data_IF_683969594974
#
_entry.id   IF_683969594974
#
_cell.length_a   1.000
_cell.length_b   1.000
_cell.length_c   1.000
_cell.angle_alpha   90.00
_cell.angle_beta   90.00
_cell.angle_gamma   90.00
#
_symmetry.space_group_name_H-M   'P 1'
#
loop_
_entity.id
_entity.type
_entity.pdbx_description
1 polymer ?
#
# COMPACT_ATOMS: atom_id res chain seq x y z
N UNK A 1 8.35 1.23 -16.89
CA UNK A 1 9.05 -0.06 -16.30
C UNK A 1 8.00 -0.31 -15.14
N UNK A 2 8.15 0.45 -13.49
CA UNK A 2 7.36 0.42 -12.97
C UNK A 2 5.99 -0.05 -12.60
N UNK A 3 5.32 0.59 -13.41
CA UNK A 3 3.42 0.39 -13.26
C UNK A 3 3.51 -1.08 -14.12
N UNK A 4 3.55 -1.44 -15.12
CA UNK A 4 3.46 -2.72 -15.37
C UNK A 4 4.08 -4.00 -14.64
N UNK A 5 5.27 -3.82 -13.93
CA UNK A 5 5.35 -4.92 -13.13
C UNK A 5 4.72 -5.26 -11.98
N UNK A 6 4.39 -3.76 -11.56
CA UNK A 6 3.21 -3.65 -10.48
C UNK A 6 2.23 -4.89 -10.79
N UNK A 7 2.01 -4.53 -11.81
CA UNK A 7 0.81 -5.40 -11.90
C UNK A 7 0.14 -6.66 -12.43
N UNK A 8 1.56 -6.91 -13.21
CA UNK A 8 2.17 -8.54 -13.27
C UNK A 8 1.94 -8.62 -11.72
N UNK A 9 2.69 -8.09 -11.12
CA UNK A 9 3.05 -8.90 -9.56
C UNK A 9 1.51 -8.50 -9.22
N UNK A 10 0.67 -7.62 -8.84
CA UNK A 10 -0.61 -8.12 -8.50
C UNK A 10 -1.34 -9.27 -9.08
N UNK A 11 -1.60 -9.18 -10.71
CA UNK A 11 -1.97 -10.37 -11.27
C UNK A 11 -1.55 -11.75 -10.17
N UNK A 12 -0.25 -11.82 -10.13
CA UNK A 12 0.29 -13.19 -9.84
C UNK A 12 -0.75 -13.21 -8.26
N UNK A 13 -0.63 -12.21 -7.58
CA UNK A 13 -0.53 -12.28 -6.49
C UNK A 13 -2.21 -13.01 -6.16
N UNK A 14 -2.80 -12.12 -7.09
CA UNK A 14 -4.23 -12.27 -6.90
C UNK A 14 -4.57 -13.94 -7.96
N UNK A 15 -4.03 -14.43 -8.74
CA UNK A 15 -3.96 -15.68 -9.11
C UNK A 15 -3.53 -16.65 -8.34
N UNK A 16 -2.04 -16.47 -7.49
CA UNK A 16 -1.64 -17.82 -7.37
C UNK A 16 -1.77 -17.61 -5.99
N UNK A 17 -1.82 -16.83 -5.06
CA UNK A 17 -2.17 -16.74 -3.44
C UNK A 17 -3.36 -16.45 -2.82
N UNK A 18 -3.66 -15.30 -3.63
CA UNK A 18 -5.41 -14.76 -2.90
C UNK A 18 -6.27 -15.93 -3.34
N UNK A 19 -6.45 -16.15 -4.95
CA UNK A 19 -7.64 -16.90 -5.08
C UNK A 19 -7.56 -18.34 -4.45
N UNK A 20 -5.83 -19.03 -4.25
CA UNK A 20 -6.31 -20.46 -3.86
C UNK A 20 -6.76 -20.17 -2.24
N UNK A 21 -6.05 -19.29 -1.17
CA UNK A 21 -6.32 -19.24 -0.14
C UNK A 21 -7.83 -19.16 -0.14
N UNK A 22 -8.43 -18.22 -0.70
CA UNK A 22 -9.86 -18.38 -0.44
C UNK A 22 -11.06 -19.18 -0.79
N UNK A 23 -10.27 -19.80 -2.15
CA UNK A 23 -10.99 -21.05 -2.04
C UNK A 23 -11.22 -22.38 -1.20
N UNK A 24 -9.62 -22.24 -0.61
CA UNK A 24 -9.19 -23.56 0.42
C UNK A 24 -10.59 -23.11 1.46
N UNK A 25 -10.34 -21.52 2.24
CA UNK A 25 -11.19 -21.26 3.01
C UNK A 25 -12.69 -21.64 2.90
N UNK A 26 -13.43 -20.97 1.84
CA UNK A 26 -14.69 -21.37 1.37
C UNK A 26 -14.89 -23.13 1.41
N UNK A 27 -14.18 -24.06 0.39
CA UNK A 27 -14.33 -25.31 0.59
C UNK A 27 -13.97 -26.43 1.93
N UNK A 28 -13.54 -25.54 2.74
CA UNK A 28 -13.62 -26.00 4.62
C UNK A 28 -14.80 -25.36 5.24
N UNK A 29 -15.08 -24.59 4.64
CA UNK A 29 -16.28 -23.61 5.40
C UNK A 29 -17.65 -24.81 5.14
N UNK A 30 -17.55 -24.79 3.52
CA UNK A 30 -18.70 -25.44 3.10
C UNK A 30 -19.38 -27.17 3.02
N UNK A 31 -17.68 -27.45 3.49
CA UNK A 31 -17.64 -28.99 3.94
C UNK A 31 -18.16 -29.16 5.51
N UNK A 32 -17.94 -27.87 6.10
CA UNK A 32 -18.05 -27.60 7.70
C UNK A 32 -19.67 -27.69 7.85
N UNK A 33 -20.39 -27.01 6.63
CA UNK A 33 -21.71 -26.39 7.13
C UNK A 33 -22.67 -27.73 6.74
N UNK A 34 -21.83 -28.26 5.46
CA UNK A 34 -22.79 -29.47 4.92
C UNK A 34 -22.76 -30.60 5.59
N UNK A 35 -21.93 -30.73 6.74
CA UNK A 35 -21.61 -32.33 7.84
C UNK A 35 -22.54 -31.56 9.22
N UNK A 36 -22.33 -30.30 9.96
CA UNK A 36 -22.46 -29.91 11.25
C UNK A 36 -23.97 -29.57 11.12
N UNK A 37 -24.43 -29.27 10.14
CA UNK A 37 -25.76 -28.38 10.16
C UNK A 37 -26.68 -29.32 9.00
N UNK A 38 -27.89 -29.46 9.52
CA UNK A 38 -29.37 -29.80 8.87
C UNK A 38 -29.50 -29.34 8.00
N UNK A 39 -30.87 -29.91 7.03
CA UNK A 39 -31.74 -29.15 6.13
C UNK A 39 -32.02 -27.63 6.74
N UNK A 40 -32.62 -28.13 8.29
CA UNK A 40 -33.10 -26.93 8.14
C UNK A 40 -32.25 -25.79 9.18
N UNK A 41 -30.87 -25.94 8.99
CA UNK A 41 -29.72 -24.71 9.79
C UNK A 41 -29.68 -24.87 10.74
N UNK A 42 -29.67 -25.96 11.69
CA UNK A 42 -29.90 -26.66 12.99
C UNK A 42 -28.18 -26.94 13.09
N UNK A 43 -28.12 -26.54 14.34
CA UNK A 43 -26.34 -27.12 14.51
C UNK A 43 -26.69 -28.33 14.79
N UNK A 44 -25.84 -28.91 14.75
CA UNK A 44 -25.83 -30.64 15.16
C UNK A 44 -24.42 -31.21 16.03
N UNK A 45 -24.31 -30.95 17.50
CA UNK A 45 -23.58 -31.08 18.25
C UNK A 45 -22.91 -32.19 18.22
N UNK A 46 -23.13 -33.23 18.13
CA UNK A 46 -22.69 -34.76 17.79
C UNK A 46 -22.08 -34.69 16.32
N UNK A 47 -22.31 -34.26 15.64
CA UNK A 47 -21.78 -34.25 14.90
C UNK A 47 -20.23 -33.25 14.71
N UNK A 48 -20.73 -32.47 15.24
CA UNK A 48 -19.65 -31.05 15.87
C UNK A 48 -18.44 -31.82 16.06
N UNK A 49 -18.73 -32.81 17.43
CA UNK A 49 -17.46 -33.74 18.33
C UNK A 49 -16.93 -34.88 17.09
N UNK A 50 -17.68 -35.33 16.55
CA UNK A 50 -16.88 -35.90 15.59
C UNK A 50 -16.28 -35.61 13.83
N UNK A 51 -16.27 -34.25 13.97
CA UNK A 51 -15.87 -33.37 13.05
C UNK A 51 -14.21 -33.27 12.90
N UNK A 52 -13.61 -34.28 11.71
CA UNK A 52 -12.40 -34.11 11.68
C UNK A 52 -11.29 -32.73 11.30
N UNK A 53 -12.31 -31.88 11.17
CA UNK A 53 -11.17 -30.78 10.57
C UNK A 53 -11.52 -29.52 11.89
N UNK A 54 -12.19 -29.47 12.81
CA UNK A 54 -12.65 -28.75 13.80
C UNK A 54 -11.49 -28.04 14.32
N UNK A 55 -10.38 -28.80 14.43
CA UNK A 55 -8.92 -27.94 15.12
C UNK A 55 -8.67 -26.64 14.28
N UNK A 56 -8.68 -27.07 12.46
CA UNK A 56 -8.26 -26.11 11.33
C UNK A 56 -9.42 -25.05 11.65
N UNK A 57 -10.92 -25.34 11.67
CA UNK A 57 -11.82 -24.25 12.07
C UNK A 57 -11.57 -23.46 12.99
N UNK A 58 -11.26 -23.92 14.23
CA UNK A 58 -10.95 -23.25 15.32
C UNK A 58 -9.60 -22.54 15.13
N UNK A 59 -9.18 -22.26 14.09
CA UNK A 59 -7.22 -21.78 14.51
C UNK A 59 -7.60 -20.75 12.94
N UNK A 60 -8.95 -20.51 12.93
CA UNK A 60 -9.44 -19.40 11.67
C UNK A 60 -9.04 -18.28 12.21
N UNK A 61 -8.26 -17.18 11.85
CA UNK A 61 -8.11 -15.94 12.04
C UNK A 61 -9.55 -15.52 12.77
N UNK A 62 -10.27 -15.32 12.51
CA UNK A 62 -11.65 -14.43 12.76
C UNK A 62 -12.12 -15.32 14.02
N UNK A 63 -11.66 -16.23 14.74
CA UNK A 63 -11.78 -17.01 16.34
C UNK A 63 -10.87 -16.49 17.31
N UNK A 64 -10.00 -15.32 17.23
CA UNK A 64 -9.22 -14.40 17.82
C UNK A 64 -9.59 -13.14 17.38
N UNK A 65 -10.71 -12.65 17.51
CA UNK A 65 -10.75 -11.02 16.71
C UNK A 65 -9.54 -10.35 17.15
N UNK A 66 -8.77 -10.08 18.40
CA UNK A 66 -7.76 -9.22 18.84
C UNK A 66 -6.57 -9.54 18.07
N UNK A 67 -6.33 -10.52 18.13
CA UNK A 67 -4.89 -11.11 17.20
C UNK A 67 -5.16 -10.66 15.69
N UNK A 68 -6.40 -11.08 15.01
CA UNK A 68 -6.29 -11.10 13.71
C UNK A 68 -6.67 -9.61 13.35
N UNK A 69 -7.78 -8.49 14.06
CA UNK A 69 -7.36 -6.89 13.68
C UNK A 69 -6.29 -6.70 14.17
N UNK A 70 -5.36 -6.98 15.04
CA UNK A 70 -3.97 -6.32 15.05
C UNK A 70 -3.34 -6.64 13.68
N UNK A 71 -2.91 -7.82 13.40
CA UNK A 71 -2.46 -7.98 12.01
C UNK A 71 -3.16 -7.42 10.98
N UNK A 72 -4.20 -7.41 10.72
CA UNK A 72 -4.99 -6.13 9.80
C UNK A 72 -4.74 -5.09 9.81
N UNK A 73 -4.87 -4.59 10.67
CA UNK A 73 -4.36 -3.10 10.88
C UNK A 73 -3.11 -2.84 11.01
N UNK A 74 -2.01 -3.59 11.15
CA UNK A 74 -0.52 -3.67 10.86
C UNK A 74 -0.40 -3.22 9.36
N UNK A 75 -1.07 -4.13 8.49
CA UNK A 75 -1.26 -3.89 7.27
C UNK A 75 -2.17 -2.62 6.95
N UNK A 76 -3.10 -2.45 7.74
CA UNK A 76 -3.10 -0.95 6.73
C UNK A 76 -2.46 -0.07 7.15
N UNK A 77 -1.50 -0.50 8.30
CA UNK A 77 -0.91 0.88 8.89
C UNK A 77 0.34 1.05 7.41
N UNK A 78 1.03 0.00 7.02
CA UNK A 78 1.45 -0.61 5.81
C UNK A 78 1.39 0.17 4.51
N UNK A 79 0.10 0.41 4.51
CA UNK A 79 -0.47 0.49 3.23
C UNK A 79 -0.70 1.95 3.19
N UNK A 80 -1.00 3.09 4.19
CA UNK A 80 -0.94 4.03 4.74
C UNK A 80 0.06 4.33 4.49
N UNK A 81 1.39 3.87 5.16
CA UNK A 81 2.92 4.36 4.43
C UNK A 81 2.95 4.66 2.90
N UNK A 82 2.59 4.29 2.16
CA UNK A 82 2.41 4.31 0.78
C UNK A 82 1.64 5.37 -0.07
N UNK A 83 0.24 5.57 0.89
CA UNK A 83 -0.74 6.03 0.68
C UNK A 83 -0.28 7.71 0.81
N UNK A 84 0.38 7.80 1.89
CA UNK A 84 0.88 9.05 2.03
C UNK A 84 2.11 9.71 1.57
N UNK A 85 2.98 8.88 0.68
CA UNK A 85 4.24 8.79 -0.06
C UNK A 85 4.05 9.14 -1.33
N UNK A 86 2.39 8.80 -2.00
CA UNK A 86 1.77 9.18 -3.23
C UNK A 86 1.38 10.42 -3.24
N UNK A 87 0.19 10.47 -1.73
CA UNK A 87 -0.02 11.85 -1.27
C UNK A 87 0.86 13.31 -1.48
N UNK A 88 1.98 12.99 -0.50
CA UNK A 88 3.27 13.98 -0.81
C UNK A 88 3.40 14.42 -1.85
N UNK A 89 3.69 13.28 -3.21
CA UNK A 89 4.19 13.93 -4.73
C UNK A 89 2.85 14.75 -5.24
N UNK A 90 1.39 13.84 -4.81
CA UNK A 90 0.66 14.64 -5.66
C UNK A 90 0.27 16.41 -5.05
N UNK A 91 0.07 16.45 -3.38
CA UNK A 91 0.62 17.81 -2.83
C UNK A 91 1.76 18.70 -3.72
N UNK A 92 2.69 18.03 -3.82
CA UNK A 92 3.75 18.83 -4.71
C UNK A 92 3.75 19.41 -5.42
N UNK A 93 3.28 18.21 -6.60
CA UNK A 93 3.11 18.83 -8.37
C UNK A 93 1.68 19.58 -7.85
N UNK A 94 0.87 19.88 -6.92
CA UNK A 94 -0.60 20.51 -6.65
C UNK A 94 -0.33 21.92 -6.34
N UNK A 95 1.44 22.03 -5.63
CA UNK A 95 1.86 22.95 -5.30
C UNK A 95 2.54 24.36 -6.36
N UNK A 96 2.92 23.35 -7.18
CA UNK A 96 3.73 23.93 -8.10
C UNK A 96 2.87 25.37 -8.78
N UNK A 97 3.73 26.46 -9.40
CA UNK A 97 3.38 27.46 -10.54
C UNK A 97 3.16 26.77 -11.59
N UNK A 98 2.48 27.54 -12.44
CA UNK A 98 1.66 27.40 -13.74
C UNK A 98 2.87 28.45 -14.69
N UNK A 99 3.44 27.47 -15.48
CA UNK A 99 4.31 27.59 -16.86
C UNK A 99 4.18 27.64 -17.86
N UNK A 100 4.12 28.50 -19.15
CA UNK A 100 3.33 28.38 -20.51
C UNK A 100 4.51 27.70 -21.40
N UNK A 101 5.55 28.51 -20.95
CA UNK A 101 6.81 27.17 -22.30
C UNK A 101 7.68 26.54 -21.43
N UNK A 102 7.73 25.29 -22.14
CA UNK A 102 8.55 24.17 -21.22
C UNK A 102 10.35 24.76 -20.83
N UNK A 103 10.64 25.72 -21.43
CA UNK A 103 11.97 26.28 -21.43
C UNK A 103 11.75 26.93 -20.22
N UNK A 104 10.75 27.46 -19.36
CA UNK A 104 10.98 27.67 -18.11
C UNK A 104 10.44 27.02 -17.10
N UNK A 105 10.28 25.19 -17.52
CA UNK A 105 10.21 24.28 -16.17
C UNK A 105 11.56 23.77 -15.47
N UNK A 106 12.50 24.35 -16.12
CA UNK A 106 13.35 23.96 -15.35
C UNK A 106 15.06 25.38 -14.80
N UNK A 107 14.95 25.25 -13.66
CA UNK A 107 15.71 26.88 -12.85
C UNK A 107 17.16 26.13 -12.73
N UNK A 108 18.19 26.83 -12.97
CA UNK A 108 19.75 26.62 -12.95
C UNK A 108 19.86 27.36 -11.46
N UNK A 109 19.91 26.90 -10.50
CA UNK A 109 20.11 27.11 -8.84
C UNK A 109 22.08 27.30 -9.49
N UNK A 110 22.54 28.77 -9.62
CA UNK A 110 23.81 29.82 -9.50
C UNK A 110 24.50 28.98 -8.50
N UNK A 111 24.40 29.09 -7.28
CA UNK A 111 24.74 28.37 -6.24
C UNK A 111 25.20 27.19 -5.90
N UNK A 112 24.76 26.10 -6.84
CA UNK A 112 25.02 24.59 -6.55
C UNK A 112 24.70 23.81 -8.21
N UNK A 113 25.07 24.93 -9.12
CA UNK A 113 25.11 23.82 -10.55
C UNK A 113 23.90 22.68 -10.55
N UNK A 114 23.03 22.60 -9.90
CA UNK A 114 21.69 21.64 -9.74
C UNK A 114 20.32 22.24 -10.71
N UNK A 115 19.89 21.23 -11.61
CA UNK A 115 19.06 21.76 -12.33
C UNK A 115 17.29 21.29 -11.69
N UNK A 116 16.68 22.52 -11.30
CA UNK A 116 15.31 22.40 -10.19
C UNK A 116 14.39 22.36 -10.85
N UNK A 117 13.09 21.51 -10.68
CA UNK A 117 12.22 21.94 -11.79
C UNK A 117 11.04 23.00 -10.65
N UNK A 118 11.49 24.06 -11.61
CA UNK A 118 10.41 26.29 -10.71
C UNK A 118 8.73 25.62 -11.52
N UNK A 119 9.03 25.24 -12.14
CA UNK A 119 7.40 25.43 -12.50
C UNK A 119 6.57 24.55 -13.54
N UNK A 120 5.53 23.79 -13.67
CA UNK A 120 5.11 22.63 -14.68
C UNK A 120 4.13 23.35 -15.24
N UNK A 121 3.77 23.04 -16.54
CA UNK A 121 2.92 23.57 -17.67
C UNK A 121 1.50 22.86 -17.12
N UNK A 122 0.23 23.28 -17.46
CA UNK A 122 -0.93 22.30 -17.25
C UNK A 122 -1.07 20.88 -17.75
N UNK A 123 -0.09 21.24 -19.50
CA UNK A 123 -0.56 20.20 -19.62
C UNK A 123 0.43 18.75 -19.06
N UNK A 124 1.23 18.86 -18.62
CA UNK A 124 2.77 18.33 -18.00
C UNK A 124 1.97 17.70 -16.53
N UNK A 125 1.68 18.73 -16.18
CA UNK A 125 0.13 18.62 -14.28
C UNK A 125 0.03 17.90 -14.63
N UNK A 126 -1.23 17.64 -15.68
CA UNK A 126 -2.53 16.51 -15.64
C UNK A 126 -1.92 15.07 -16.06
N UNK A 127 -0.94 14.83 -17.24
CA UNK A 127 0.17 13.83 -17.08
C UNK A 127 0.27 13.23 -16.01
N UNK A 128 0.79 14.13 -15.73
CA UNK A 128 1.58 13.43 -14.20
C UNK A 128 0.72 12.67 -13.23
N UNK A 129 -0.59 13.49 -13.01
CA UNK A 129 -1.99 13.08 -12.43
C UNK A 129 -2.42 11.70 -13.01
N UNK A 130 -2.69 11.77 -13.82
CA UNK A 130 -3.42 10.72 -15.02
C UNK A 130 -2.06 9.82 -15.11
N UNK A 131 -0.71 9.55 -15.85
CA UNK A 131 0.02 8.45 -15.54
C UNK A 131 1.06 8.07 -14.48
N UNK A 132 0.77 8.99 -13.24
CA UNK A 132 1.93 8.47 -12.21
C UNK A 132 0.97 8.64 -11.05
N UNK A 133 0.32 9.69 -10.36
CA UNK A 133 -0.56 9.85 -8.99
C UNK A 133 -1.74 8.56 -9.58
N UNK A 134 -2.49 8.89 -10.21
CA UNK A 134 -3.37 7.97 -10.44
C UNK A 134 -3.85 6.10 -10.61
N UNK A 135 -2.73 5.95 -11.39
CA UNK A 135 -2.35 4.10 -11.12
C UNK A 135 -1.52 4.06 -9.95
N UNK A 136 -0.99 4.85 -9.57
CA UNK A 136 -0.17 4.41 -8.23
C UNK A 136 -1.64 3.87 -7.00
N UNK A 137 -2.09 5.37 -7.03
CA UNK A 137 -3.13 5.50 -5.99
C UNK A 137 -4.33 4.07 -6.58
N UNK A 138 -4.70 3.75 -7.86
CA UNK A 138 -5.43 2.41 -7.99
C UNK A 138 -4.79 1.12 -7.37
N UNK A 139 -2.95 0.91 -7.64
CA UNK A 139 -2.49 0.16 -7.00
C UNK A 139 -2.56 -0.25 -6.06
N UNK A 140 -2.05 0.89 -5.23
CA UNK A 140 -2.30 1.05 -3.90
C UNK A 140 -3.76 0.32 -3.10
N UNK A 141 -5.09 1.10 -3.36
CA UNK A 141 -6.19 0.66 -2.94
C UNK A 141 -6.24 -0.86 -3.57
N UNK A 142 -6.05 -1.40 -4.83
CA UNK A 142 -6.09 -2.92 -5.50
C UNK A 142 -5.45 -3.80 -3.98
N UNK A 143 -4.04 -3.36 -3.79
CA UNK A 143 -3.08 -4.16 -2.74
C UNK A 143 -3.74 -4.38 -1.57
N UNK A 144 -4.31 -2.90 -1.11
CA UNK A 144 -5.35 -2.45 0.08
C UNK A 144 -6.31 -4.22 0.34
N UNK A 145 -6.96 -3.97 -0.51
CA UNK A 145 -8.76 -4.72 -0.57
C UNK A 145 -8.21 -6.33 -0.94
N UNK A 146 -6.85 -6.83 -1.52
CA UNK A 146 -6.33 -8.11 -1.79
C UNK A 146 -5.93 -8.40 -0.57
N UNK A 147 -5.01 -7.51 -0.23
CA UNK A 147 -4.37 -8.07 1.00
C UNK A 147 -5.05 -8.48 2.50
N UNK A 148 -6.42 -7.47 2.24
CA UNK A 148 -7.50 -7.96 3.37
C UNK A 148 -7.94 -9.16 3.01
N UNK A 149 -8.53 -9.47 2.35
CA UNK A 149 -8.84 -10.63 1.44
C UNK A 149 -7.84 -11.83 2.02
N UNK A 150 -6.58 -11.75 1.24
CA UNK A 150 -5.81 -12.92 1.79
C UNK A 150 -5.52 -13.09 3.30
N UNK A 151 -5.14 -11.94 3.96
CA UNK A 151 -5.55 -11.95 5.72
C UNK A 151 -6.67 -12.38 6.55
N UNK A 152 -8.04 -12.33 5.71
CA UNK A 152 -8.92 -13.52 6.34
C UNK A 152 -9.39 -15.24 5.53
N UNK A 153 -8.57 -14.54 4.52
CA UNK A 153 -8.29 -16.13 3.38
C UNK A 153 -7.48 -16.98 4.45
N UNK A 154 -7.14 -17.24 6.13
CA UNK A 154 -5.65 -17.81 6.91
C UNK A 154 -6.60 -18.66 7.22
N UNK A 155 -5.78 -20.06 7.49
CA UNK A 155 -6.48 -20.72 8.52
C UNK A 155 -5.48 -21.35 9.74
N UNK A 156 -4.53 -20.23 10.01
CA UNK A 156 -3.56 -20.31 11.49
C UNK A 156 -3.08 -18.66 12.06
N UNK A 157 -3.06 -18.72 12.67
CA UNK A 157 -2.76 -17.87 13.69
C UNK A 157 -1.08 -17.56 12.68
N UNK A 158 -0.49 -18.25 12.96
CA UNK A 158 0.83 -18.75 12.46
C UNK A 158 1.22 -18.28 10.83
N UNK A 159 0.51 -18.66 10.00
CA UNK A 159 0.00 -18.05 8.96
C UNK A 159 -0.55 -16.80 8.69
N UNK A 160 -1.08 -16.32 9.12
CA UNK A 160 -1.15 -15.42 9.17
C UNK A 160 -0.30 -13.98 9.39
N UNK A 161 0.49 -14.32 10.33
CA UNK A 161 1.86 -13.06 10.08
C UNK A 161 2.86 -13.97 9.61
N UNK A 162 2.90 -14.83 8.96
CA UNK A 162 4.00 -15.37 7.96
C UNK A 162 3.07 -14.81 6.30
N UNK A 163 1.89 -14.43 6.31
CA UNK A 163 1.27 -13.64 5.13
C UNK A 163 1.20 -12.24 5.01
N UNK A 164 0.97 -11.76 6.41
CA UNK A 164 1.33 -10.20 6.34
C UNK A 164 2.73 -9.88 6.23
N UNK A 165 4.11 -10.33 6.81
CA UNK A 165 4.95 -10.12 5.95
C UNK A 165 5.79 -10.42 4.64
N UNK A 166 5.07 -11.50 3.99
CA UNK A 166 5.18 -11.59 2.57
C UNK A 166 4.66 -10.48 1.88
N UNK A 167 3.19 -10.13 2.59
CA UNK A 167 2.67 -9.06 1.63
C UNK A 167 4.12 -7.62 1.67
N UNK A 168 4.40 -7.09 3.38
CA UNK A 168 5.34 -6.50 3.50
C UNK A 168 6.25 -6.37 1.96
N UNK A 169 6.87 -7.73 2.22
CA UNK A 169 7.61 -7.70 1.12
C UNK A 169 7.62 -7.34 -0.13
N UNK A 170 6.38 -7.98 -0.74
CA UNK A 170 5.81 -7.75 -1.81
C UNK A 170 5.23 -5.95 -2.27
N UNK A 171 5.19 -5.70 -1.37
CA UNK A 171 4.75 -3.89 -0.71
C UNK A 171 6.02 -2.93 -1.40
N UNK A 172 7.36 -3.33 -0.87
CA UNK A 172 8.46 -3.20 -1.16
C UNK A 172 9.41 -3.37 -2.32
N UNK A 173 8.91 -4.33 -3.36
CA UNK A 173 9.74 -4.95 -4.18
C UNK A 173 9.86 -3.69 -5.23
N UNK A 174 8.99 -2.70 -5.70
CA UNK A 174 9.57 -1.46 -6.49
C UNK A 174 10.05 -0.65 -6.10
N UNK A 175 10.40 -0.62 -4.68
CA UNK A 175 11.50 0.39 -4.15
C UNK A 175 12.66 -0.67 -3.96
N UNK A 176 12.59 -1.71 -4.03
CA UNK A 176 14.15 -2.60 -3.87
C UNK A 176 14.42 -2.39 -5.63
N UNK A 177 13.41 -2.81 -6.24
CA UNK A 177 13.81 -2.96 -7.72
C UNK A 177 14.75 -1.58 -8.42
N UNK A 178 13.61 -0.50 -7.84
CA UNK A 178 14.63 1.18 -8.07
C UNK A 178 15.88 0.85 -7.35
N UNK A 179 16.38 0.60 -6.48
CA UNK A 179 17.41 0.83 -5.94
C UNK A 179 18.05 -0.81 -6.28
N UNK A 180 17.89 -1.40 -7.00
CA UNK A 180 18.92 -1.93 -7.39
C UNK A 180 19.31 -2.24 -9.12
N UNK A 181 18.25 -1.68 -10.05
CA UNK A 181 18.32 -1.57 -11.26
C UNK A 181 18.32 -0.46 -11.73
N UNK A 182 18.80 0.86 -11.17
CA UNK A 182 18.74 1.85 -11.36
C UNK A 182 19.97 2.14 -11.05
N UNK A 183 21.53 2.49 -12.12
CA UNK A 183 22.99 2.96 -11.72
C UNK A 183 23.36 4.02 -11.06
N UNK A 184 23.68 4.26 -10.36
CA UNK A 184 24.33 5.10 -9.02
C UNK A 184 24.54 6.48 -9.53
N UNK A 185 24.94 6.81 -11.05
CA UNK A 185 25.11 8.01 -11.31
C UNK A 185 23.06 8.40 -11.90
N UNK A 186 22.63 7.59 -12.05
CA UNK A 186 21.15 8.41 -12.39
C UNK A 186 20.24 8.27 -10.96
N UNK A 187 20.69 7.76 -10.04
CA UNK A 187 20.29 7.67 -8.98
C UNK A 187 20.52 9.09 -8.52
N UNK A 188 22.23 9.83 -8.23
CA UNK A 188 21.95 11.27 -7.84
C UNK A 188 21.41 12.12 -8.53
N UNK A 189 21.58 11.85 -9.76
CA UNK A 189 20.44 12.74 -10.56
C UNK A 189 19.13 13.07 -10.47
N UNK A 190 18.46 11.38 -10.55
CA UNK A 190 16.98 12.15 -9.85
C UNK A 190 16.85 12.46 -8.30
N UNK A 191 17.56 11.97 -7.65
CA UNK A 191 17.84 12.45 -6.14
C UNK A 191 18.10 14.42 -6.07
N UNK A 192 18.61 14.89 -6.89
CA UNK A 192 18.64 15.88 -7.07
C UNK A 192 18.16 16.63 -8.06
N UNK A 193 17.00 16.17 -8.58
CA UNK A 193 15.44 17.06 -8.89
C UNK A 193 14.93 16.77 -8.08
N UNK A 194 15.27 17.59 -6.77
CA UNK A 194 14.53 18.57 -5.77
C UNK A 194 13.18 19.28 -6.46
N UNK A 195 11.68 18.96 -6.21
CA UNK A 195 10.68 19.98 -6.62
C UNK A 195 11.10 21.35 -5.28
N UNK A 196 11.61 22.36 -6.27
CA UNK A 196 11.51 23.58 -4.95
C UNK A 196 10.03 23.53 -4.52
N UNK A 197 9.27 23.69 -3.16
CA UNK A 197 8.71 23.98 -2.83
C UNK A 197 9.00 25.09 -2.27
N UNK A 198 8.33 26.12 -2.90
CA UNK A 198 8.48 28.27 -2.25
C UNK A 198 7.78 27.33 -0.61
N UNK A 199 8.88 27.48 0.44
CA UNK A 199 8.56 28.19 1.68
C UNK A 199 8.38 29.28 1.89
N UNK A 200 7.38 30.43 1.67
CA UNK A 200 7.30 31.50 2.07
C UNK A 200 8.31 31.63 3.45
N UNK A 201 9.33 32.66 3.42
CA UNK A 201 10.30 32.82 4.38
C UNK A 201 9.88 33.42 5.53
N UNK A 202 8.74 32.92 6.36
CA UNK A 202 7.84 33.13 7.87
C UNK A 202 9.26 33.48 8.91
N UNK A 203 9.28 34.86 9.17
CA UNK A 203 10.45 35.14 10.22
C UNK A 203 9.59 34.07 11.16
N UNK A 204 11.28 33.99 12.23
CA UNK A 204 11.53 32.52 12.88
C UNK A 204 10.74 33.05 14.33
N UNK A 205 10.37 31.96 14.86
CA UNK A 205 10.62 31.94 16.67
C UNK A 205 9.02 31.34 16.88
N UNK A 206 8.21 31.38 16.25
CA UNK A 206 6.50 31.25 16.87
C UNK A 206 6.17 29.55 16.69
N UNK A 207 6.54 29.27 15.45
CA UNK A 207 5.82 27.69 14.78
C UNK A 207 6.56 26.72 15.20
N UNK A 208 7.59 26.27 16.50
CA UNK A 208 8.00 25.03 17.21
C UNK A 208 7.16 24.44 17.55
N UNK A 209 6.61 25.17 18.55
CA UNK A 209 5.50 25.36 19.70
C UNK A 209 3.82 24.63 19.06
N UNK A 210 3.84 25.20 17.82
CA UNK A 210 2.27 25.06 17.28
C UNK A 210 2.74 23.08 16.60
N UNK A 211 3.85 23.20 15.54
CA UNK A 211 4.63 21.95 15.64
C UNK A 211 4.59 20.97 16.29
N UNK A 212 4.87 21.31 17.64
CA UNK A 212 5.09 20.67 18.59
C UNK A 212 3.78 19.73 19.30
N UNK A 213 2.14 21.21 18.86
CA UNK A 213 1.27 20.32 19.42
C UNK A 213 0.49 19.74 18.14
N UNK A 214 0.68 19.85 17.16
CA UNK A 214 0.00 18.87 16.02
C UNK A 214 0.77 18.06 16.49
N UNK A 215 1.68 17.20 16.59
CA UNK A 215 2.10 15.46 16.60
C UNK A 215 1.69 15.03 17.55
N UNK A 216 1.06 15.75 18.32
CA UNK A 216 0.12 14.94 20.20
C UNK A 216 -1.61 15.00 18.96
N UNK A 217 -1.41 15.34 18.21
CA UNK A 217 -2.91 15.34 17.67
C UNK A 217 -3.38 14.45 16.43
N UNK A 218 -2.57 13.85 15.91
CA UNK A 218 -2.61 12.82 14.88
C UNK A 218 -2.33 11.18 15.23
#
# INVERSE_FOLDING_TARGET
MNLLMQLGLLYFINLFVVGPSVHKIQSQYLHFHARVFDSDGQFLADEWESYEGKEDLCQIGMSSPLFYFTVVFLWVLLIVRELRTTERLARDVWSMPSCRLSSQMTGEDTSHSVVQVVALTPCVRSLIYMLVILPKLVICCTLMYLGCQWLTATNSFADLVMNSIAMEFVTGVDEALYETLLPVAHRKQVADINFVTYRPRTAGRSKDFAAFKRSFTY
#
